data_IF_949487302151
#
_entry.id   IF_949487302151
#
_cell.length_a   1.000
_cell.length_b   1.000
_cell.length_c   1.000
_cell.angle_alpha   90.00
_cell.angle_beta   90.00
_cell.angle_gamma   90.00
#
_symmetry.space_group_name_H-M   'P 1'
#
loop_
_entity.id
_entity.type
_entity.pdbx_description
1 polymer ?
#
# COMPACT_ATOMS: atom_id res chain seq x y z
N UNK A 1 80.20 -15.20 26.91
CA UNK A 1 79.27 -14.31 26.23
C UNK A 1 79.00 -14.86 24.86
N UNK A 2 77.84 -15.44 24.67
CA UNK A 2 76.98 -15.55 23.56
C UNK A 2 76.95 -14.02 22.66
N UNK A 3 77.07 -14.49 21.23
CA UNK A 3 76.43 -13.58 20.19
C UNK A 3 75.91 -13.85 19.50
N UNK A 4 74.46 -13.70 19.58
CA UNK A 4 72.90 -13.62 19.37
C UNK A 4 73.23 -12.90 17.76
N UNK A 5 72.72 -14.36 16.53
CA UNK A 5 72.77 -13.37 15.29
C UNK A 5 71.22 -13.36 14.95
N UNK A 6 70.90 -12.26 15.05
CA UNK A 6 69.51 -11.70 14.63
C UNK A 6 69.38 -11.73 12.97
N UNK A 7 68.49 -13.22 12.79
CA UNK A 7 67.91 -13.38 11.33
C UNK A 7 67.01 -12.37 10.72
N UNK A 8 67.24 -11.24 9.95
CA UNK A 8 66.25 -10.44 9.44
C UNK A 8 65.48 -11.46 8.27
N UNK A 9 64.63 -12.46 8.63
CA UNK A 9 63.15 -12.57 7.29
C UNK A 9 63.03 -11.35 7.17
N UNK A 10 63.15 -10.71 5.68
CA UNK A 10 62.15 -9.93 4.59
C UNK A 10 61.26 -11.38 4.18
N UNK A 11 60.37 -11.31 4.93
CA UNK A 11 58.50 -11.74 4.03
C UNK A 11 58.31 -10.93 2.65
N UNK A 12 58.66 -11.02 1.59
CA UNK A 12 57.77 -10.21 0.41
C UNK A 12 56.28 -10.04 0.84
N UNK A 13 55.82 -9.40 0.77
CA UNK A 13 54.39 -9.39 0.28
C UNK A 13 54.17 -9.35 -1.20
N UNK A 14 53.60 -10.24 -1.48
CA UNK A 14 52.74 -10.37 -2.55
C UNK A 14 51.62 -9.80 -2.51
N UNK A 15 51.56 -8.62 -3.33
CA UNK A 15 49.99 -7.88 -3.59
C UNK A 15 49.10 -9.15 -4.23
N UNK A 16 48.77 -9.78 -3.14
CA UNK A 16 47.67 -10.90 -3.66
C UNK A 16 46.56 -9.76 -4.45
N UNK A 17 46.61 -10.44 -5.53
CA UNK A 17 45.40 -9.79 -6.42
C UNK A 17 44.10 -10.33 -6.02
N UNK A 18 43.82 -9.40 -5.71
CA UNK A 18 41.93 -9.43 -5.59
C UNK A 18 41.27 -9.68 -6.75
N UNK A 19 41.03 -11.30 -6.83
CA UNK A 19 40.32 -11.79 -7.92
C UNK A 19 39.18 -10.53 -8.22
N UNK A 20 39.25 -10.12 -9.46
CA UNK A 20 38.11 -9.42 -9.60
C UNK A 20 36.99 -10.24 -9.18
N UNK A 21 35.72 -9.69 -8.64
CA UNK A 21 34.67 -10.42 -7.97
C UNK A 21 33.75 -10.54 -9.29
N UNK A 22 33.16 -12.08 -9.21
CA UNK A 22 32.82 -12.69 -10.93
C UNK A 22 31.72 -11.97 -10.98
N UNK A 23 31.34 -11.45 -12.32
CA UNK A 23 30.10 -10.54 -12.81
C UNK A 23 29.29 -11.77 -13.23
N UNK A 24 27.69 -11.42 -12.96
CA UNK A 24 26.77 -12.32 -13.77
C UNK A 24 26.98 -11.93 -15.04
N UNK A 25 26.48 -13.23 -15.35
CA UNK A 25 26.25 -13.13 -17.33
C UNK A 25 25.53 -13.00 -17.70
N UNK A 26 25.56 -12.09 -19.38
CA UNK A 26 24.88 -11.14 -19.80
C UNK A 26 23.39 -11.45 -20.56
N UNK A 27 23.35 -13.61 -20.73
CA UNK A 27 22.38 -14.13 -21.25
C UNK A 27 21.04 -13.80 -20.87
N UNK A 28 20.58 -12.89 -20.38
CA UNK A 28 19.47 -12.63 -19.71
C UNK A 28 18.29 -11.75 -20.57
N UNK A 29 18.08 -11.42 -21.67
CA UNK A 29 17.08 -11.53 -22.51
C UNK A 29 16.36 -11.70 -22.54
N UNK A 30 15.13 -10.81 -22.53
CA UNK A 30 13.19 -11.57 -22.07
C UNK A 30 13.08 -11.15 -23.74
N UNK A 31 11.73 -12.27 -24.14
CA UNK A 31 10.99 -12.25 -24.82
C UNK A 31 9.97 -11.41 -24.73
N UNK A 32 10.13 -10.36 -25.86
CA UNK A 32 8.91 -9.91 -25.95
C UNK A 32 9.02 -8.41 -25.18
N UNK A 33 10.00 -8.04 -24.71
CA UNK A 33 10.69 -6.93 -23.28
C UNK A 33 11.84 -5.90 -23.66
N UNK A 34 12.26 -5.82 -22.20
CA UNK A 34 13.59 -5.18 -22.09
C UNK A 34 14.15 -5.63 -20.85
N UNK A 35 15.07 -5.27 -20.01
CA UNK A 35 15.28 -5.16 -18.74
C UNK A 35 16.12 -4.02 -18.12
N UNK A 36 16.30 -3.64 -17.40
CA UNK A 36 17.22 -2.44 -16.86
C UNK A 36 18.17 -3.10 -15.40
N UNK A 37 19.45 -2.84 -15.56
CA UNK A 37 20.04 -3.13 -13.98
C UNK A 37 20.54 -2.00 -12.84
N UNK A 38 20.28 -2.04 -11.74
CA UNK A 38 20.62 -1.21 -10.74
C UNK A 38 22.46 -1.26 -10.42
N UNK A 39 23.33 -1.97 -10.65
CA UNK A 39 24.87 -1.67 -10.58
C UNK A 39 25.52 -2.56 -11.37
N UNK A 40 25.25 -2.86 -12.56
CA UNK A 40 25.37 -3.13 -14.10
C UNK A 40 25.55 -4.49 -13.69
N UNK A 41 26.88 -5.37 -14.05
CA UNK A 41 26.51 -6.69 -13.73
C UNK A 41 27.23 -7.47 -12.77
N UNK A 42 27.47 -6.59 -11.49
CA UNK A 42 28.58 -6.56 -10.03
C UNK A 42 27.70 -7.52 -9.32
N UNK A 43 28.15 -8.24 -8.33
CA UNK A 43 27.33 -8.90 -7.41
C UNK A 43 26.53 -7.90 -6.55
N UNK A 44 25.28 -7.89 -6.31
CA UNK A 44 24.39 -7.31 -5.77
C UNK A 44 23.17 -6.42 -6.50
N UNK A 45 23.71 -6.27 -7.39
CA UNK A 45 23.06 -5.84 -8.65
C UNK A 45 21.79 -6.72 -9.30
N UNK A 46 20.88 -6.37 -8.87
CA UNK A 46 19.31 -6.27 -9.48
C UNK A 46 18.98 -6.25 -10.93
N UNK A 47 18.70 -7.35 -11.50
CA UNK A 47 17.75 -6.88 -13.11
C UNK A 47 16.41 -7.23 -12.85
N UNK A 48 15.86 -5.71 -13.59
CA UNK A 48 14.01 -6.00 -13.44
C UNK A 48 13.50 -6.27 -14.55
N UNK A 49 12.92 -7.14 -15.46
CA UNK A 49 12.30 -7.12 -16.03
C UNK A 49 11.24 -5.87 -16.73
N UNK A 50 10.80 -5.04 -17.81
CA UNK A 50 9.56 -4.91 -18.18
C UNK A 50 8.80 -5.65 -19.62
N UNK A 51 7.93 -5.56 -19.33
CA UNK A 51 7.28 -5.65 -20.80
C UNK A 51 6.02 -4.83 -21.30
N UNK A 52 6.05 -5.06 -22.39
CA UNK A 52 4.62 -3.44 -23.02
C UNK A 52 3.06 -4.20 -22.16
N UNK A 53 2.58 -3.19 -22.52
CA UNK A 53 1.15 -3.00 -21.73
C UNK A 53 0.55 -4.52 -21.93
N UNK A 54 -0.46 -4.52 -21.33
CA UNK A 54 -0.70 -6.09 -21.14
C UNK A 54 -0.42 -7.10 -21.01
N UNK A 55 0.93 -7.19 -20.80
CA UNK A 55 1.89 -8.21 -20.56
C UNK A 55 2.59 -8.19 -19.37
N UNK A 56 3.67 -9.34 -18.43
CA UNK A 56 3.67 -9.17 -17.48
C UNK A 56 5.20 -10.08 -17.70
N UNK A 57 6.44 -9.54 -16.88
CA UNK A 57 7.68 -10.62 -17.08
C UNK A 57 7.35 -11.99 -16.09
N UNK A 58 8.39 -13.26 -16.84
CA UNK A 58 8.59 -14.57 -16.25
C UNK A 58 9.67 -14.56 -16.33
N UNK A 59 10.55 -14.30 -15.27
CA UNK A 59 10.30 -13.79 -14.08
C UNK A 59 10.62 -12.35 -13.90
N UNK A 60 9.92 -11.67 -13.18
CA UNK A 60 10.06 -10.27 -12.82
C UNK A 60 11.62 -9.77 -12.23
N UNK A 61 12.21 -9.96 -11.82
CA UNK A 61 13.24 -9.57 -11.55
C UNK A 61 14.94 -11.19 -11.40
N UNK A 62 16.10 -11.03 -11.00
CA UNK A 62 17.17 -11.53 -10.98
C UNK A 62 18.01 -10.93 -10.35
N UNK A 63 18.38 -11.60 -9.05
CA UNK A 63 19.48 -10.96 -8.06
C UNK A 63 21.03 -11.42 -8.42
N UNK A 64 22.09 -10.33 -8.96
CA UNK A 64 23.18 -11.46 -8.88
C UNK A 64 23.91 -11.48 -7.99
N UNK A 65 24.30 -12.59 -7.24
CA UNK A 65 25.31 -13.37 -6.15
C UNK A 65 26.40 -12.99 -6.30
N UNK A 66 26.92 -12.90 -5.19
CA UNK A 66 28.55 -12.68 -4.80
C UNK A 66 29.14 -13.79 -5.50
N UNK A 67 29.09 -15.06 -5.88
CA UNK A 67 29.34 -16.38 -6.94
C UNK A 67 28.89 -15.87 -8.47
N UNK A 68 28.29 -14.57 -8.61
CA UNK A 68 28.68 -14.47 -10.24
C UNK A 68 27.25 -15.12 -11.09
N UNK A 69 26.57 -15.74 -10.04
CA UNK A 69 25.14 -16.04 -10.31
C UNK A 69 23.85 -15.59 -10.53
N UNK A 70 23.24 -15.91 -11.60
CA UNK A 70 21.49 -14.92 -11.19
C UNK A 70 20.96 -15.92 -10.28
N UNK A 71 20.04 -15.16 -9.41
CA UNK A 71 18.86 -16.12 -8.37
C UNK A 71 17.55 -14.90 -8.91
N UNK A 72 16.84 -16.08 -8.83
CA UNK A 72 15.34 -15.95 -9.35
C UNK A 72 14.38 -15.91 -7.66
N UNK A 73 13.38 -14.69 -7.72
CA UNK A 73 12.76 -14.56 -6.31
C UNK A 73 12.02 -15.84 -5.98
N UNK A 74 11.46 -16.85 -6.94
CA UNK A 74 10.54 -17.99 -6.63
C UNK A 74 11.15 -19.07 -7.85
N UNK A 75 10.52 -20.39 -6.51
CA UNK A 75 11.35 -21.76 -7.17
C UNK A 75 11.08 -22.28 -8.68
N UNK A 76 11.32 -21.84 -9.56
CA UNK A 76 11.59 -22.66 -10.98
C UNK A 76 12.86 -22.08 -11.58
N UNK A 77 13.56 -22.65 -12.09
CA UNK A 77 14.78 -21.69 -12.48
C UNK A 77 14.37 -21.83 -14.52
N UNK A 78 13.36 -20.55 -14.38
CA UNK A 78 12.91 -20.30 -15.66
C UNK A 78 14.15 -19.51 -16.57
N UNK A 79 14.72 -20.75 -17.40
CA UNK A 79 16.16 -20.76 -17.82
C UNK A 79 16.19 -19.38 -18.94
N UNK A 80 14.57 -18.86 -19.38
CA UNK A 80 14.39 -18.39 -20.58
C UNK A 80 13.47 -16.90 -20.13
N UNK A 81 13.83 -15.60 -19.72
CA UNK A 81 12.38 -14.73 -19.58
C UNK A 81 11.61 -14.37 -20.73
N UNK A 82 10.41 -14.65 -20.13
CA UNK A 82 9.64 -14.17 -21.26
C UNK A 82 8.37 -13.19 -20.86
N UNK A 83 8.04 -12.32 -21.79
CA UNK A 83 6.70 -11.48 -22.08
C UNK A 83 5.42 -12.53 -21.87
N UNK A 84 4.84 -13.17 -20.75
CA UNK A 84 3.63 -13.36 -20.74
C UNK A 84 2.27 -12.55 -20.72
N UNK A 85 1.06 -12.76 -21.65
CA UNK A 85 -0.50 -12.28 -21.70
C UNK A 85 -0.46 -11.83 -20.05
N UNK A 86 -1.26 -10.65 -19.67
CA UNK A 86 -2.37 -10.61 -18.82
C UNK A 86 -3.29 -11.28 -18.67
N UNK A 87 -3.93 -11.71 -18.10
CA UNK A 87 -5.28 -12.52 -17.97
C UNK A 87 -6.13 -11.71 -16.29
N UNK A 88 -7.51 -11.60 -16.56
CA UNK A 88 -8.35 -11.25 -16.11
C UNK A 88 -8.63 -12.50 -14.68
N UNK A 89 -9.18 -12.85 -13.59
CA UNK A 89 -9.72 -13.88 -12.84
C UNK A 89 -10.80 -13.82 -13.48
N UNK A 90 -11.14 -15.21 -13.47
CA UNK A 90 -12.65 -15.67 -13.62
C UNK A 90 -13.50 -15.80 -12.36
N UNK A 91 -14.84 -15.43 -12.70
CA UNK A 91 -15.88 -15.71 -11.36
C UNK A 91 -15.45 -17.20 -10.78
N UNK A 92 -15.36 -17.51 -9.80
CA UNK A 92 -15.35 -19.35 -8.95
C UNK A 92 -16.72 -18.91 -8.91
N UNK A 93 -17.39 -18.92 -8.63
CA UNK A 93 -19.21 -18.82 -8.27
C UNK A 93 -19.59 -17.04 -8.02
N UNK A 94 -21.25 -17.39 -9.05
CA UNK A 94 -22.16 -16.20 -9.12
C UNK A 94 -23.31 -16.71 -8.02
N UNK A 95 -23.73 -16.28 -7.49
CA UNK A 95 -24.91 -16.78 -6.75
C UNK A 95 -26.12 -16.10 -7.34
N UNK A 96 -27.27 -16.86 -7.41
CA UNK A 96 -28.74 -16.32 -7.79
C UNK A 96 -28.85 -15.54 -9.62
N UNK A 97 -27.90 -16.49 -10.08
CA UNK A 97 -27.82 -15.51 -11.52
C UNK A 97 -26.64 -16.32 -12.62
N UNK A 98 -26.09 -15.60 -13.55
CA UNK A 98 -25.41 -16.75 -14.76
C UNK A 98 -24.04 -15.47 -14.99
N UNK A 99 -23.44 -15.95 -15.35
CA UNK A 99 -22.81 -14.97 -16.37
C UNK A 99 -21.74 -15.65 -17.55
N UNK A 100 -21.50 -15.20 -19.09
CA UNK A 100 -20.92 -15.27 -19.88
C UNK A 100 -19.74 -14.41 -20.67
N UNK A 101 -18.87 -14.83 -21.19
CA UNK A 101 -18.71 -16.19 -21.05
C UNK A 101 -17.80 -17.32 -19.86
N UNK A 102 -18.12 -18.33 -19.80
CA UNK A 102 -17.69 -19.42 -18.92
C UNK A 102 -16.17 -19.96 -19.07
N UNK A 103 -15.25 -18.69 -19.36
CA UNK A 103 -13.81 -19.09 -19.06
C UNK A 103 -12.87 -19.18 -17.81
N UNK A 104 -11.89 -20.01 -17.61
CA UNK A 104 -10.98 -20.15 -16.07
C UNK A 104 -10.03 -19.16 -16.32
N UNK A 105 -10.17 -17.92 -17.32
CA UNK A 105 -9.29 -16.84 -17.34
C UNK A 105 -10.07 -16.12 -18.51
N UNK A 106 -9.55 -14.79 -18.52
CA UNK A 106 -10.15 -13.77 -19.19
C UNK A 106 -8.88 -12.94 -20.39
N UNK A 107 -9.37 -13.20 -21.69
CA UNK A 107 -7.86 -11.86 -22.42
C UNK A 107 -8.22 -10.30 -21.69
N UNK A 108 -6.92 -9.94 -21.82
CA UNK A 108 -6.72 -8.36 -22.35
C UNK A 108 -8.43 -8.11 -23.11
N UNK A 109 -9.31 -6.83 -23.18
CA UNK A 109 -10.12 -6.52 -23.92
C UNK A 109 -11.75 -7.49 -23.74
N UNK A 110 -11.76 -8.41 -23.04
CA UNK A 110 -12.63 -9.01 -22.62
C UNK A 110 -13.64 -9.05 -21.95
N UNK A 111 -14.75 -9.32 -22.58
CA UNK A 111 -16.07 -8.72 -21.58
C UNK A 111 -16.91 -10.18 -20.36
N UNK A 112 -17.14 -9.55 -19.67
CA UNK A 112 -17.81 -10.54 -19.15
C UNK A 112 -19.19 -10.27 -18.64
N UNK A 113 -20.28 -10.71 -19.16
CA UNK A 113 -21.84 -10.13 -18.47
C UNK A 113 -22.52 -10.67 -17.70
N UNK A 114 -23.45 -10.22 -17.41
CA UNK A 114 -24.05 -10.75 -15.72
C UNK A 114 -25.36 -10.77 -15.94
N UNK A 115 -26.29 -11.69 -15.34
CA UNK A 115 -27.79 -11.84 -15.42
C UNK A 115 -28.06 -12.31 -13.78
N UNK A 116 -29.31 -11.43 -13.67
CA UNK A 116 -29.28 -12.13 -12.20
C UNK A 116 -31.25 -13.55 -12.76
N UNK A 117 -31.52 -13.99 -12.06
CA UNK A 117 -32.98 -15.25 -11.57
C UNK A 117 -33.47 -14.35 -11.35
N UNK A 118 -34.78 -14.97 -11.99
CA UNK A 118 -36.15 -13.77 -11.51
C UNK A 118 -35.97 -13.83 -9.79
N UNK A 119 -36.71 -12.80 -9.83
CA UNK A 119 -36.85 -12.53 -8.25
C UNK A 119 -35.65 -11.84 -7.78
N UNK A 120 -34.23 -11.43 -8.07
CA UNK A 120 -33.21 -10.78 -7.97
C UNK A 120 -33.02 -9.79 -8.87
N UNK A 121 -32.70 -8.60 -7.98
CA UNK A 121 -31.87 -7.48 -9.16
C UNK A 121 -30.38 -7.91 -9.02
N UNK A 122 -30.33 -7.23 -10.33
CA UNK A 122 -28.50 -6.75 -10.88
C UNK A 122 -28.43 -5.37 -9.84
N UNK A 123 -27.15 -5.75 -9.09
CA UNK A 123 -26.61 -4.27 -8.43
C UNK A 123 -24.73 -4.67 -9.01
N UNK A 124 -24.62 -3.31 -9.32
CA UNK A 124 -22.72 -3.56 -9.88
C UNK A 124 -22.89 -3.51 -11.18
N UNK A 125 -22.12 -3.81 -11.95
CA UNK A 125 -21.81 -3.43 -13.45
C UNK A 125 -22.26 -4.43 -14.25
N UNK A 126 -23.35 -4.79 -15.34
CA UNK A 126 -23.81 -5.93 -15.79
C UNK A 126 -22.84 -6.31 -16.57
N UNK A 127 -21.92 -5.76 -17.25
CA UNK A 127 -21.14 -6.46 -18.04
C UNK A 127 -20.13 -5.44 -17.52
N UNK A 128 -18.57 -6.18 -17.64
CA UNK A 128 -16.99 -5.85 -17.26
C UNK A 128 -16.28 -6.13 -18.22
N UNK A 129 -15.09 -5.57 -18.50
CA UNK A 129 -13.94 -5.57 -19.42
C UNK A 129 -12.76 -5.95 -19.02
N UNK A 130 -12.04 -6.87 -19.40
CA UNK A 130 -10.60 -7.05 -18.47
C UNK A 130 -9.76 -6.07 -18.92
N UNK A 131 -9.28 -5.44 -18.07
CA UNK A 131 -7.86 -4.54 -18.01
C UNK A 131 -6.88 -5.00 -18.22
N UNK A 132 -5.61 -4.09 -19.12
CA UNK A 132 -4.42 -4.50 -19.08
C UNK A 132 -3.38 -4.70 -18.05
N UNK A 133 -4.25 -3.75 -16.94
CA UNK A 133 -3.49 -4.19 -15.46
C UNK A 133 -4.04 -5.76 -14.38
N UNK A 134 -4.71 -6.47 -15.86
CA UNK A 134 -5.50 -8.00 -15.09
C UNK A 134 -6.43 -7.81 -13.91
N UNK A 135 -7.30 -6.45 -13.98
CA UNK A 135 -8.11 -5.97 -13.38
C UNK A 135 -9.82 -6.11 -14.04
N UNK A 136 -11.01 -6.66 -13.65
CA UNK A 136 -11.99 -5.87 -14.04
C UNK A 136 -11.86 -4.37 -14.06
N UNK A 137 -12.86 -3.98 -14.87
CA UNK A 137 -13.41 -2.92 -14.56
C UNK A 137 -14.82 -2.68 -14.29
N UNK A 138 -15.47 -1.60 -13.79
CA UNK A 138 -17.03 -1.37 -12.96
C UNK A 138 -16.53 -1.67 -11.74
N UNK A 139 -17.51 -2.31 -11.02
CA UNK A 139 -17.90 -2.37 -10.26
C UNK A 139 -18.66 -3.88 -10.22
N UNK A 140 -18.23 -4.59 -8.39
CA UNK A 140 -18.74 -6.02 -8.60
C UNK A 140 -20.31 -6.03 -8.88
N UNK A 141 -20.53 -7.23 -9.58
CA UNK A 141 -21.85 -7.54 -10.05
C UNK A 141 -22.43 -8.65 -9.29
N UNK A 142 -23.81 -8.53 -8.47
CA UNK A 142 -24.22 -9.15 -7.81
C UNK A 142 -25.26 -9.62 -7.64
N UNK A 143 -26.44 -10.20 -7.33
CA UNK A 143 -28.14 -10.07 -7.63
C UNK A 143 -28.22 -10.58 -5.78
N UNK A 144 -29.26 -9.64 -6.28
CA UNK A 144 -30.09 -9.66 -4.24
C UNK A 144 -31.13 -9.41 -4.20
N UNK A 145 -32.19 -9.88 -3.58
CA UNK A 145 -33.34 -10.00 -3.24
C UNK A 145 -34.09 -9.32 -2.45
N UNK A 146 -32.68 -8.35 -1.50
CA UNK A 146 -33.10 -7.20 -0.75
C UNK A 146 -34.12 -7.57 0.64
N UNK A 147 -33.97 -9.42 0.57
CA UNK A 147 -34.27 -9.71 2.03
C UNK A 147 -33.72 -9.78 3.17
N UNK A 148 -32.42 -8.84 3.38
CA UNK A 148 -31.43 -9.10 4.37
C UNK A 148 -31.65 -7.46 5.08
N UNK A 149 -30.72 -7.58 6.16
CA UNK A 149 -30.82 -5.99 6.40
C UNK A 149 -29.69 -5.81 6.58
N UNK A 150 -28.50 -5.63 5.86
CA UNK A 150 -27.33 -5.52 4.89
C UNK A 150 -27.93 -6.17 3.45
N UNK A 151 -27.63 -5.17 2.15
CA UNK A 151 -27.42 -5.93 1.15
C UNK A 151 -27.16 -7.41 0.62
N UNK A 152 -26.94 -7.72 0.20
CA UNK A 152 -26.27 -9.30 -0.45
C UNK A 152 -24.70 -8.60 -0.65
N UNK A 153 -23.52 -8.85 -0.03
CA UNK A 153 -21.91 -8.38 -0.11
C UNK A 153 -21.69 -8.87 -1.27
N UNK A 154 -21.88 -9.64 -1.88
CA UNK A 154 -21.64 -10.54 -3.66
C UNK A 154 -20.68 -11.24 -3.20
N UNK A 155 -20.08 -11.70 -4.63
CA UNK A 155 -18.88 -12.15 -4.37
C UNK A 155 -17.62 -11.37 -5.48
N UNK A 156 -16.98 -11.30 -5.35
CA UNK A 156 -16.15 -10.56 -6.09
C UNK A 156 -15.05 -11.44 -6.86
N UNK A 157 -15.01 -11.39 -8.47
CA UNK A 157 -14.46 -11.96 -8.95
C UNK A 157 -12.56 -12.53 -8.89
N UNK A 158 -12.73 -13.99 -8.83
CA UNK A 158 -11.62 -14.77 -8.24
C UNK A 158 -11.86 -15.22 -6.55
N UNK A 159 -12.97 -14.48 -6.22
CA UNK A 159 -12.85 -15.15 -4.56
C UNK A 159 -13.84 -16.32 -4.06
N UNK A 160 -13.81 -16.89 -3.10
CA UNK A 160 -14.61 -17.21 -2.62
C UNK A 160 -15.29 -16.76 -1.49
N UNK A 161 -16.60 -17.01 -0.71
CA UNK A 161 -17.25 -16.33 -0.05
C UNK A 161 -17.93 -17.27 0.99
N UNK A 162 -18.42 -17.43 1.99
CA UNK A 162 -18.86 -18.78 3.04
C UNK A 162 -19.06 -17.41 3.48
N UNK A 163 -20.46 -18.06 4.00
CA UNK A 163 -21.77 -16.96 4.22
C UNK A 163 -22.63 -16.69 3.62
N UNK A 164 -23.73 -16.69 4.15
CA UNK A 164 -25.14 -16.70 2.94
C UNK A 164 -26.46 -15.68 3.86
N UNK A 165 -26.16 -15.58 5.47
CA UNK A 165 -27.12 -14.57 5.74
C UNK A 165 -26.36 -12.89 5.88
N UNK A 166 -27.69 -12.67 5.70
CA UNK A 166 -27.03 -10.93 5.97
C UNK A 166 -28.10 -10.00 6.73
N UNK A 167 -28.47 -10.80 7.90
CA UNK A 167 -29.25 -9.81 9.33
C UNK A 167 -28.43 -9.66 10.01
N UNK A 168 -28.31 -8.24 10.53
CA UNK A 168 -27.57 -8.04 11.63
C UNK A 168 -26.75 -8.81 12.69
N UNK A 169 -25.58 -8.62 12.08
CA UNK A 169 -24.18 -9.03 13.08
C UNK A 169 -24.21 -10.32 12.51
N UNK A 170 -24.42 -11.02 11.51
CA UNK A 170 -24.13 -12.26 10.33
C UNK A 170 -22.50 -11.42 10.04
N UNK A 171 -21.70 -12.31 9.69
CA UNK A 171 -20.42 -12.40 8.86
C UNK A 171 -20.55 -13.17 7.67
N UNK A 172 -19.42 -12.48 6.73
CA UNK A 172 -19.15 -13.44 5.43
C UNK A 172 -17.74 -13.21 5.69
N UNK A 173 -17.16 -13.86 5.54
CA UNK A 173 -15.49 -14.84 5.05
C UNK A 173 -15.40 -14.94 3.41
N UNK A 174 -14.04 -14.57 3.31
CA UNK A 174 -13.61 -14.04 1.95
C UNK A 174 -12.36 -15.10 1.75
N UNK A 175 -11.94 -15.43 0.23
CA UNK A 175 -10.50 -15.66 0.47
C UNK A 175 -10.67 -15.90 -1.25
N UNK A 176 -9.10 -15.42 -1.63
CA UNK A 176 -9.27 -15.59 -3.29
C UNK A 176 -8.77 -17.09 -3.37
N UNK A 177 -9.05 -17.52 -4.69
CA UNK A 177 -8.94 -18.79 -5.57
C UNK A 177 -7.58 -18.67 -5.93
N UNK A 178 -6.91 -19.86 -6.00
CA UNK A 178 -5.45 -19.60 -6.96
C UNK A 178 -4.14 -19.51 -5.79
N UNK A 179 -3.30 -19.23 -6.46
CA UNK A 179 -2.58 -18.16 -6.34
C UNK A 179 -2.44 -16.73 -6.64
N UNK A 180 -4.11 -16.35 -6.34
CA UNK A 180 -4.20 -14.53 -6.15
C UNK A 180 -4.11 -14.10 -4.46
N UNK A 181 -3.72 -12.68 -4.35
CA UNK A 181 -3.87 -12.14 -3.36
C UNK A 181 -4.97 -11.08 -2.68
N UNK A 182 -5.39 -11.55 -1.97
CA UNK A 182 -6.78 -10.78 -1.30
C UNK A 182 -6.21 -9.60 -0.80
N UNK A 183 -6.41 -8.11 -1.54
CA UNK A 183 -6.66 -6.99 -1.09
C UNK A 183 -8.16 -6.79 -0.34
N UNK A 184 -8.13 -5.87 0.72
CA UNK A 184 -9.17 -5.48 1.42
C UNK A 184 -9.86 -6.66 2.54
N UNK A 185 -11.26 -6.17 3.01
CA UNK A 185 -11.43 -7.10 4.50
C UNK A 185 -11.59 -8.95 4.04
N UNK A 186 -11.14 -9.95 4.50
CA UNK A 186 -11.47 -10.78 4.86
C UNK A 186 -12.60 -11.36 5.45
N UNK A 187 -12.79 -10.78 6.41
CA UNK A 187 -14.09 -10.93 7.41
C UNK A 187 -14.78 -9.63 7.12
N UNK A 188 -16.53 -10.17 6.64
CA UNK A 188 -17.24 -8.70 7.34
C UNK A 188 -18.29 -8.81 7.76
N UNK A 189 -18.72 -8.14 8.52
CA UNK A 189 -19.83 -8.25 9.36
C UNK A 189 -21.09 -7.03 9.15
N UNK A 190 -22.17 -7.60 9.34
CA UNK A 190 -23.51 -6.70 8.64
C UNK A 190 -23.49 -6.33 10.09
N UNK A 191 -23.31 -4.25 10.07
CA UNK A 191 -24.00 -3.32 11.27
C UNK A 191 -25.07 -2.90 11.40
N UNK A 192 -25.33 -2.62 12.51
CA UNK A 192 -26.48 -1.79 12.37
C UNK A 192 -26.97 -0.43 11.80
N UNK A 193 -25.90 0.06 11.32
CA UNK A 193 -26.42 0.91 9.88
C UNK A 193 -26.79 0.60 8.71
N UNK A 194 -26.97 -1.03 9.06
CA UNK A 194 -26.89 -1.70 7.75
C UNK A 194 -25.81 -1.65 5.97
N UNK A 195 -24.70 -1.22 6.50
CA UNK A 195 -23.90 -1.62 6.10
C UNK A 195 -22.26 -2.68 6.20
N UNK A 196 -22.08 -2.93 5.41
CA UNK A 196 -20.94 -4.30 5.86
C UNK A 196 -19.53 -3.64 6.42
N UNK A 197 -18.92 -4.45 7.45
CA UNK A 197 -17.96 -3.62 8.19
C UNK A 197 -16.96 -3.97 6.75
N UNK A 198 -15.69 -3.02 7.42
CA UNK A 198 -14.72 -2.81 6.39
C UNK A 198 -14.99 -2.80 4.93
N UNK A 199 -13.71 -3.28 4.18
CA UNK A 199 -13.72 -2.51 2.52
C UNK A 199 -14.09 -4.16 1.38
N UNK A 200 -14.35 -3.82 0.61
CA UNK A 200 -14.78 -5.24 -0.29
C UNK A 200 -13.53 -5.96 -0.91
N UNK A 201 -13.04 -6.93 -0.66
CA UNK A 201 -12.37 -7.88 -0.69
C UNK A 201 -11.96 -7.82 -2.32
N UNK A 202 -10.95 -7.95 -2.79
CA UNK A 202 -10.18 -7.71 -4.54
C UNK A 202 -9.52 -8.99 -4.45
N UNK A 203 -9.72 -10.05 -5.45
CA UNK A 203 -8.43 -10.57 -5.82
C UNK A 203 -7.86 -10.41 -6.97
N UNK A 204 -6.47 -10.02 -6.68
CA UNK A 204 -5.56 -9.30 -7.74
C UNK A 204 -4.36 -10.89 -8.14
N UNK A 205 -4.20 -10.49 -9.54
CA UNK A 205 -3.18 -11.44 -9.57
C UNK A 205 -1.44 -10.59 -9.51
N UNK A 206 -0.69 -11.39 -8.88
CA UNK A 206 1.01 -10.90 -8.30
C UNK A 206 1.34 -10.16 -9.30
N UNK A 207 1.01 -10.00 -10.28
CA UNK A 207 1.62 -8.39 -11.13
C UNK A 207 0.65 -7.80 -11.61
N UNK A 208 -0.58 -7.76 -11.27
CA UNK A 208 -1.62 -6.76 -11.04
C UNK A 208 -0.42 -4.94 -10.77
N UNK A 209 -1.66 -4.53 -11.02
CA UNK A 209 -0.99 -2.75 -10.50
C UNK A 209 -2.33 -1.86 -10.69
N UNK A 210 -2.76 -0.86 -9.95
CA UNK A 210 -3.21 0.20 -10.03
C UNK A 210 -2.89 1.46 -10.93
N UNK A 211 -3.97 1.54 -11.59
CA UNK A 211 -3.33 2.96 -12.16
C UNK A 211 -3.60 4.61 -12.02
N UNK A 212 -2.44 4.98 -12.39
CA UNK A 212 -2.78 6.60 -11.79
C UNK A 212 -3.95 7.27 -11.82
N UNK A 213 -4.69 7.00 -12.80
CA UNK A 213 -6.62 7.43 -13.13
C UNK A 213 -7.30 6.76 -12.01
N UNK A 214 -6.73 6.00 -11.33
CA UNK A 214 -7.99 5.09 -10.66
C UNK A 214 -7.23 5.63 -8.83
N UNK A 215 -6.01 5.57 -9.03
CA UNK A 215 -5.68 6.09 -7.46
C UNK A 215 -6.17 7.26 -7.00
N UNK A 216 -5.58 8.35 -7.96
CA UNK A 216 -5.80 9.72 -7.76
C UNK A 216 -7.08 9.75 -7.18
N UNK A 217 -8.24 9.50 -8.03
CA UNK A 217 -9.84 9.68 -7.28
C UNK A 217 -10.26 9.02 -6.18
N UNK A 218 -9.36 7.85 -6.17
CA UNK A 218 -9.83 6.62 -4.56
C UNK A 218 -9.48 7.27 -3.83
N UNK A 219 -8.18 7.59 -3.75
CA UNK A 219 -7.18 8.44 -2.17
C UNK A 219 -8.11 9.93 -2.00
N UNK A 220 -8.20 10.96 -3.27
CA UNK A 220 -8.91 11.91 -2.66
C UNK A 220 -10.57 11.87 -2.50
N UNK A 221 -10.96 10.61 -3.18
CA UNK A 221 -12.47 10.90 -1.90
C UNK A 221 -12.36 9.67 -0.68
N UNK A 222 -11.34 9.07 -0.69
CA UNK A 222 -11.12 8.86 1.04
C UNK A 222 -10.83 9.71 1.88
N UNK A 223 -9.94 10.80 1.42
CA UNK A 223 -9.24 11.97 2.45
C UNK A 223 -10.30 13.22 2.08
N UNK A 224 -11.36 13.15 1.49
CA UNK A 224 -12.44 13.93 1.01
C UNK A 224 -13.51 13.08 2.53
N UNK A 225 -13.80 12.28 2.00
CA UNK A 225 -13.93 11.54 3.57
C UNK A 225 -13.83 11.81 5.00
N UNK A 226 -12.86 11.98 5.72
CA UNK A 226 -11.74 11.66 6.68
C UNK A 226 -12.16 13.23 7.15
N UNK A 227 -12.28 14.34 5.96
CA UNK A 227 -12.48 15.94 5.97
C UNK A 227 -13.80 15.81 6.52
N UNK A 228 -14.95 15.62 5.78
CA UNK A 228 -15.91 15.83 5.53
C UNK A 228 -17.10 15.14 6.46
N UNK A 229 -16.35 14.36 7.43
CA UNK A 229 -16.92 13.70 8.64
C UNK A 229 -17.32 14.91 9.94
N UNK A 230 -17.00 16.25 9.83
CA UNK A 230 -17.35 17.54 10.44
C UNK A 230 -19.05 17.44 10.30
N UNK A 231 -19.40 16.79 11.82
CA UNK A 231 -20.99 16.90 11.99
C UNK A 231 -21.17 18.75 11.76
N UNK A 232 -21.91 18.59 11.03
CA UNK A 232 -22.39 20.14 11.06
C UNK A 232 -23.72 20.62 12.04
N UNK A 233 -22.87 20.64 13.35
CA UNK A 233 -23.59 21.19 14.58
C UNK A 233 -24.70 21.95 13.96
N UNK A 234 -25.85 22.00 13.89
CA UNK A 234 -26.78 23.04 13.43
C UNK A 234 -27.41 23.05 14.77
N UNK A 235 -27.02 24.41 15.42
CA UNK A 235 -27.69 25.14 16.62
C UNK A 235 -28.80 25.91 15.71
N UNK A 236 -29.92 25.60 15.27
CA UNK A 236 -31.17 26.76 15.84
C UNK A 236 -31.18 28.01 16.84
N UNK A 237 -30.78 28.70 16.07
CA UNK A 237 -31.04 29.95 16.54
C UNK A 237 -32.02 30.51 15.93
N UNK A 238 -33.39 30.78 16.66
CA UNK A 238 -34.60 31.70 16.17
C UNK A 238 -33.87 33.28 15.63
N UNK A 239 -35.19 33.33 14.41
CA UNK A 239 -34.98 34.38 13.80
C UNK A 239 -33.69 35.05 13.34
N UNK A 240 -32.92 34.99 12.19
CA UNK A 240 -32.78 36.59 11.21
C UNK A 240 -31.78 36.16 10.50
N UNK A 241 -31.72 35.96 9.21
CA UNK A 241 -30.34 35.73 8.30
C UNK A 241 -30.47 34.58 8.17
N UNK A 242 -30.29 33.79 7.44
CA UNK A 242 -29.21 32.45 6.80
C UNK A 242 -27.94 33.05 6.41
N UNK A 243 -27.20 32.94 7.33
CA UNK A 243 -25.83 33.03 7.24
C UNK A 243 -25.14 31.27 7.57
N UNK A 244 -25.02 30.70 6.66
CA UNK A 244 -24.83 29.20 6.86
C UNK A 244 -22.76 29.34 7.41
N UNK A 245 -22.90 29.09 8.57
CA UNK A 245 -21.58 28.98 9.03
C UNK A 245 -21.02 27.58 9.01
N UNK A 246 -20.22 27.21 8.23
CA UNK A 246 -20.11 25.59 8.28
C UNK A 246 -18.77 25.56 8.82
N UNK A 247 -18.52 25.45 9.95
CA UNK A 247 -17.89 25.40 11.19
C UNK A 247 -16.92 24.19 10.69
N UNK A 248 -16.07 24.04 9.54
CA UNK A 248 -14.63 23.14 8.97
C UNK A 248 -13.62 23.26 10.48
N UNK A 249 -14.45 22.87 11.40
CA UNK A 249 -13.72 22.02 12.20
C UNK A 249 -13.05 20.93 12.35
N UNK A 250 -11.80 20.72 11.81
CA UNK A 250 -11.60 19.47 12.28
C UNK A 250 -9.63 20.19 11.76
N UNK A 251 -9.64 19.48 12.76
CA UNK A 251 -7.44 19.24 12.77
C UNK A 251 -7.06 17.88 12.42
N UNK A 252 -6.30 18.43 11.21
CA UNK A 252 -5.73 16.76 10.24
C UNK A 252 -4.31 16.71 10.97
N UNK A 253 -3.92 15.58 11.75
CA UNK A 253 -2.28 15.40 11.74
C UNK A 253 -2.01 14.30 10.55
N UNK A 254 -0.90 14.37 9.61
CA UNK A 254 -0.62 13.88 8.29
C UNK A 254 0.67 13.17 8.68
N UNK A 255 0.88 11.73 8.74
CA UNK A 255 2.56 11.29 8.80
C UNK A 255 2.80 10.57 7.83
N UNK A 256 3.76 11.36 7.13
CA UNK A 256 4.37 10.72 5.80
C UNK A 256 5.41 10.38 6.56
N UNK A 257 5.41 8.59 5.64
CA UNK A 257 6.56 7.39 6.13
C UNK A 257 7.05 7.59 5.15
N UNK A 258 8.45 7.75 4.57
CA UNK A 258 9.30 7.39 3.38
C UNK A 258 10.19 6.48 4.04
N UNK A 259 10.11 5.32 3.26
CA UNK A 259 11.31 3.98 3.02
C UNK A 259 12.32 4.27 2.04
N UNK A 260 13.66 5.04 3.14
CA UNK A 260 15.06 4.93 2.70
C UNK A 260 15.87 3.39 2.35
N UNK A 261 15.45 2.60 2.82
CA UNK A 261 16.08 1.54 2.88
C UNK A 261 16.57 1.23 1.42
N UNK A 262 17.87 0.05 1.75
CA UNK A 262 17.86 -0.60 0.42
C UNK A 262 17.32 -1.59 -0.35
N UNK A 263 16.02 -1.67 0.21
CA UNK A 263 15.36 -2.87 -0.52
C UNK A 263 14.80 -1.54 -2.00
N UNK A 264 14.50 -0.28 -1.91
CA UNK A 264 14.36 0.70 -2.58
C UNK A 264 15.34 1.57 -3.08
N UNK A 265 15.34 1.58 -4.70
CA UNK A 265 16.19 2.32 -5.36
C UNK A 265 16.27 4.02 -4.64
N UNK A 266 17.12 4.46 -5.18
CA UNK A 266 17.40 5.84 -5.06
C UNK A 266 16.65 6.53 -5.98
N UNK A 267 16.40 6.17 -6.99
CA UNK A 267 15.21 6.64 -8.13
C UNK A 267 13.70 6.84 -7.68
N UNK A 268 13.29 5.72 -7.15
CA UNK A 268 12.10 5.09 -6.34
C UNK A 268 11.99 5.95 -5.20
N UNK A 269 12.84 6.16 -4.32
CA UNK A 269 12.80 7.44 -3.28
C UNK A 269 12.46 8.72 -3.82
N UNK A 270 13.38 9.05 -4.86
CA UNK A 270 13.00 10.33 -5.17
C UNK A 270 11.58 10.43 -5.72
N UNK A 271 10.89 9.41 -6.39
CA UNK A 271 9.28 9.02 -6.99
C UNK A 271 8.48 9.41 -5.43
N UNK A 272 8.68 8.69 -4.26
CA UNK A 272 8.51 9.05 -3.21
C UNK A 272 8.32 10.50 -2.85
N UNK A 273 9.35 10.95 -2.57
CA UNK A 273 9.84 12.22 -2.31
C UNK A 273 8.62 13.47 -2.80
N UNK A 274 8.96 13.16 -4.09
CA UNK A 274 8.41 14.30 -5.71
C UNK A 274 6.86 13.92 -4.85
N UNK A 275 6.25 12.61 -5.11
CA UNK A 275 4.45 12.46 -4.65
C UNK A 275 4.08 12.78 -3.51
N UNK A 276 5.19 12.95 -2.41
CA UNK A 276 4.65 13.21 -0.79
C UNK A 276 4.24 14.81 -1.14
N UNK A 277 5.30 15.84 -1.92
CA UNK A 277 5.40 17.21 -1.74
C UNK A 277 3.70 17.78 -2.68
N UNK A 278 3.85 16.92 -3.73
CA UNK A 278 2.32 17.16 -4.36
C UNK A 278 1.00 16.78 -3.48
N UNK A 279 1.10 15.70 -2.52
CA UNK A 279 0.12 15.47 -1.86
C UNK A 279 0.07 16.55 -0.67
N UNK A 280 0.87 17.07 -0.51
CA UNK A 280 1.52 18.15 0.71
C UNK A 280 0.66 19.31 0.63
N UNK A 281 1.52 19.96 -1.14
CA UNK A 281 0.81 21.41 -1.52
C UNK A 281 -0.86 20.51 -1.73
N UNK A 282 -1.61 19.82 -2.33
CA UNK A 282 -2.94 19.65 -2.57
C UNK A 282 -3.70 19.63 -0.86
N UNK A 283 -2.83 19.02 -0.06
CA UNK A 283 -3.68 19.17 0.97
C UNK A 283 -3.69 20.33 1.97
N UNK A 284 -2.53 21.72 1.70
CA UNK A 284 -2.44 22.55 2.10
C UNK A 284 -3.42 23.67 1.69
N UNK A 285 -3.79 23.43 0.46
CA UNK A 285 -4.77 24.15 -0.44
C UNK A 285 -6.28 24.03 0.12
N UNK A 286 -6.15 22.97 0.64
CA UNK A 286 -7.83 22.53 1.60
C UNK A 286 -8.06 24.03 2.89
N UNK A 287 -9.21 24.37 2.74
CA UNK A 287 -9.74 25.07 3.88
C UNK A 287 -9.68 24.39 5.34
N UNK A 288 -8.51 23.50 5.86
CA UNK A 288 -8.11 23.20 7.00
C UNK A 288 -7.21 23.14 7.94
N UNK A 289 -7.09 22.72 8.71
CA UNK A 289 -5.72 22.88 9.72
C UNK A 289 -5.25 21.80 9.85
N UNK A 290 -4.14 21.88 9.47
CA UNK A 290 -3.18 20.75 8.93
C UNK A 290 -1.40 20.52 9.77
N UNK A 291 -1.59 19.27 10.44
CA UNK A 291 0.02 19.58 11.52
C UNK A 291 0.58 18.34 10.20
N UNK A 292 1.78 18.48 9.76
CA UNK A 292 2.55 16.89 9.36
C UNK A 292 3.54 16.33 9.84
N UNK A 293 3.85 14.81 9.71
CA UNK A 293 5.09 14.36 10.47
C UNK A 293 5.90 13.84 9.07
N UNK A 294 6.71 14.18 9.08
CA UNK A 294 7.98 13.54 8.24
C UNK A 294 8.50 12.63 8.85
N UNK A 295 8.91 11.32 8.02
CA UNK A 295 9.64 10.52 8.61
C UNK A 295 9.85 9.33 7.55
N UNK A 296 11.59 8.83 7.72
CA UNK A 296 12.26 8.31 6.77
C UNK A 296 12.62 7.31 7.91
N UNK A 297 12.90 6.20 6.88
CA UNK A 297 13.05 5.15 7.66
C UNK A 297 14.37 4.35 6.86
N UNK A 298 14.59 3.15 7.52
CA UNK A 298 15.46 1.73 6.94
C UNK A 298 15.46 1.05 8.27
N UNK A 299 16.75 0.95 8.74
CA UNK A 299 17.38 -0.09 10.31
C UNK A 299 16.49 0.61 11.39
N UNK A 300 16.33 2.22 10.88
CA UNK A 300 15.86 3.23 12.19
C UNK A 300 15.12 3.64 11.47
N UNK A 301 14.15 4.42 11.92
CA UNK A 301 13.08 5.83 11.72
C UNK A 301 14.21 7.34 11.89
N UNK A 302 14.38 7.89 11.31
CA UNK A 302 14.71 9.24 11.67
C UNK A 302 13.69 10.29 11.40
N UNK A 303 12.86 11.39 12.26
CA UNK A 303 12.04 11.76 12.70
C UNK A 303 12.41 13.63 11.59
N UNK A 304 11.79 13.67 11.05
CA UNK A 304 12.31 14.64 10.18
C UNK A 304 11.78 16.34 10.83
N UNK A 305 10.35 15.87 11.03
CA UNK A 305 9.61 17.38 11.43
C UNK A 305 8.40 16.12 12.32
N UNK A 306 7.89 16.62 13.50
CA UNK A 306 6.60 15.96 14.25
C UNK A 306 5.46 17.12 14.52
N UNK A 307 4.26 16.29 14.05
CA UNK A 307 3.49 17.35 14.45
C UNK A 307 3.36 17.83 15.63
N UNK A 308 4.18 17.63 16.56
CA UNK A 308 4.23 18.67 17.71
C UNK A 308 5.30 20.06 17.67
N UNK A 309 5.72 20.00 16.66
CA UNK A 309 6.75 21.59 16.13
C UNK A 309 5.75 22.37 15.35
N UNK A 310 5.98 23.91 15.53
CA UNK A 310 5.12 24.50 15.36
C UNK A 310 5.17 24.77 14.01
N UNK A 311 6.09 24.57 13.10
CA UNK A 311 6.42 24.78 12.00
C UNK A 311 5.68 23.57 11.13
N UNK A 312 5.36 22.67 11.71
CA UNK A 312 4.30 21.47 11.12
C UNK A 312 3.29 22.20 10.35
N UNK A 313 2.77 23.57 10.77
CA UNK A 313 1.19 24.00 10.74
C UNK A 313 1.61 24.71 9.09
N UNK A 314 2.97 24.95 8.79
CA UNK A 314 3.57 25.57 7.89
C UNK A 314 3.84 24.98 6.57
N UNK A 315 3.13 24.60 5.71
CA UNK A 315 2.86 23.76 4.46
C UNK A 315 4.16 24.23 3.70
N UNK A 316 4.91 25.61 3.67
CA UNK A 316 6.49 25.95 3.05
C UNK A 316 7.35 25.09 3.48
N UNK A 317 7.44 25.36 4.86
CA UNK A 317 8.45 24.84 5.89
C UNK A 317 8.39 23.07 5.26
N UNK A 318 7.01 22.56 5.64
CA UNK A 318 7.06 21.41 5.09
C UNK A 318 7.67 20.86 3.75
N UNK A 319 7.24 21.71 3.05
CA UNK A 319 8.07 21.45 1.18
C UNK A 319 9.40 21.50 1.48
N UNK A 320 9.77 22.39 2.05
CA UNK A 320 11.37 22.59 2.15
C UNK A 320 12.12 21.53 3.13
N UNK A 321 11.80 21.40 4.19
CA UNK A 321 12.29 19.86 4.38
C UNK A 321 12.22 18.11 4.01
N UNK A 322 10.86 18.27 3.06
CA UNK A 322 10.40 17.12 2.00
C UNK A 322 11.64 17.26 1.07
N UNK A 323 12.16 18.38 0.52
CA UNK A 323 12.90 18.80 -0.40
C UNK A 323 14.45 18.24 -0.15
N UNK A 324 14.45 18.70 1.18
CA UNK A 324 15.96 18.77 1.47
C UNK A 324 16.23 16.69 2.67
N UNK A 325 15.41 15.97 2.53
CA UNK A 325 15.69 14.55 3.03
C UNK A 325 16.41 13.64 1.62
N UNK A 326 17.39 13.69 2.58
CA UNK A 326 17.95 12.80 1.30
C UNK A 326 18.38 10.98 1.52
N UNK A 327 18.57 10.09 0.62
CA UNK A 327 18.09 9.08 0.35
C UNK A 327 19.51 8.00 1.02
N UNK A 328 20.24 8.98 1.62
CA UNK A 328 21.63 8.59 2.10
C UNK A 328 22.05 8.71 3.46
N UNK A 329 20.92 9.32 3.96
CA UNK A 329 21.08 9.43 5.48
C UNK A 329 20.50 8.09 6.19
N UNK A 330 20.51 7.10 5.28
CA UNK A 330 19.77 5.61 5.68
C UNK A 330 21.42 4.53 5.28
N UNK A 331 22.04 5.16 4.79
CA UNK A 331 23.41 4.47 3.65
C UNK A 331 23.88 3.24 4.30
N UNK A 332 24.02 3.67 6.09
CA UNK A 332 24.86 2.48 7.30
C UNK A 332 23.89 1.77 7.55
N UNK A 333 21.89 1.65 7.27
CA UNK A 333 21.00 0.97 7.70
C UNK A 333 20.63 -0.08 6.19
N UNK A 334 21.02 -1.10 6.89
CA UNK A 334 20.92 -2.29 5.94
C UNK A 334 19.47 -2.82 5.74
N UNK A 335 18.67 -2.65 6.45
CA UNK A 335 17.35 -3.22 6.64
C UNK A 335 15.75 -2.74 6.80
N UNK A 336 15.21 -2.99 6.52
CA UNK A 336 13.83 -2.29 6.79
C UNK A 336 12.71 -2.55 7.49
N UNK A 337 12.79 -1.57 8.27
CA UNK A 337 11.89 -1.98 9.47
C UNK A 337 10.12 -0.89 9.93
N UNK A 338 9.85 -1.47 9.36
CA UNK A 338 8.34 -0.96 9.26
C UNK A 338 7.52 -0.78 10.44
N UNK A 339 8.06 -1.87 11.71
CA UNK A 339 7.57 -1.55 12.88
C UNK A 339 7.51 -0.64 13.35
N UNK A 340 8.76 -0.07 13.35
CA UNK A 340 9.64 0.99 14.40
C UNK A 340 9.43 2.21 13.64
N UNK A 341 9.05 2.29 12.27
CA UNK A 341 8.37 3.63 11.64
C UNK A 341 7.07 4.04 12.05
N UNK A 342 6.21 3.03 12.10
CA UNK A 342 5.10 3.23 12.58
C UNK A 342 4.92 3.34 13.87
N UNK A 343 5.83 2.78 14.96
CA UNK A 343 5.91 2.63 16.20
C UNK A 343 6.08 4.43 16.62
N UNK A 344 7.34 4.93 15.78
CA UNK A 344 7.33 6.52 15.82
C UNK A 344 6.04 7.31 16.29
N UNK A 345 5.15 6.76 15.42
CA UNK A 345 3.98 7.63 14.85
C UNK A 345 3.41 7.17 16.28
N UNK A 346 2.90 6.05 16.81
CA UNK A 346 2.20 5.59 17.93
C UNK A 346 2.79 6.80 19.12
N UNK A 347 4.44 6.73 19.26
CA UNK A 347 4.96 7.47 20.25
C UNK A 347 4.32 8.97 20.15
N UNK A 348 4.80 9.37 18.81
CA UNK A 348 3.70 11.26 18.51
C UNK A 348 2.69 10.86 18.98
N UNK A 349 1.58 10.37 18.35
CA UNK A 349 0.23 10.27 19.06
C UNK A 349 -0.05 10.06 20.54
N UNK A 350 0.61 9.50 21.32
CA UNK A 350 0.33 8.92 22.39
C UNK A 350 0.63 10.57 23.27
N UNK A 351 2.22 11.19 22.83
CA UNK A 351 2.78 12.36 23.49
C UNK A 351 1.81 13.37 23.23
N UNK A 352 1.03 13.55 22.21
CA UNK A 352 0.28 14.39 21.92
C UNK A 352 -1.59 14.38 23.00
N UNK A 353 -1.90 13.24 22.69
CA UNK A 353 -2.68 12.47 23.59
C UNK A 353 -2.53 13.14 25.41
N UNK A 354 -1.50 12.84 25.65
CA UNK A 354 -1.06 12.68 26.84
C UNK A 354 -0.97 14.52 27.32
N UNK A 355 -0.91 15.72 26.50
CA UNK A 355 -0.76 16.73 26.56
C UNK A 355 -2.23 17.60 26.35
N UNK A 356 -3.09 16.84 25.47
CA UNK A 356 -4.37 17.49 25.61
C UNK A 356 -5.59 16.65 26.07
N UNK A 357 -5.01 15.73 26.70
CA UNK A 357 -6.04 15.01 27.84
C UNK A 357 -7.43 14.17 26.58
N UNK A 358 -6.75 12.56 27.23
CA UNK A 358 -7.61 11.64 26.42
C UNK A 358 -9.53 12.33 26.20
N UNK A 359 -9.71 12.46 27.22
CA UNK A 359 -11.17 12.58 27.49
C UNK A 359 -11.76 13.86 26.50
N UNK A 360 -10.51 14.78 26.43
CA UNK A 360 -11.12 16.20 25.99
C UNK A 360 -11.54 16.28 23.99
N UNK A 361 -12.15 17.08 24.07
CA UNK A 361 -12.77 17.18 22.35
C UNK A 361 -11.30 18.13 21.72
N UNK A 362 -10.47 18.81 22.22
CA UNK A 362 -9.53 19.38 21.30
C UNK A 362 -8.50 17.70 21.37
N UNK A 363 -8.28 16.67 21.60
CA UNK A 363 -7.87 15.27 20.80
C UNK A 363 -8.95 14.43 20.31
N UNK A 364 -10.08 14.41 20.63
CA UNK A 364 -11.20 13.94 20.01
C UNK A 364 -11.84 14.37 18.40
N UNK A 365 -11.22 15.50 18.37
CA UNK A 365 -11.53 16.17 16.79
C UNK A 365 -10.92 16.23 16.01
N UNK A 366 -9.26 15.53 16.87
CA UNK A 366 -8.01 15.86 15.81
C UNK A 366 -8.64 14.23 14.76
N UNK A 367 -8.04 13.98 13.26
CA UNK A 367 -8.17 12.86 12.40
C UNK A 367 -6.75 12.90 12.14
N UNK A 368 -6.39 11.68 11.91
CA UNK A 368 -5.28 10.95 11.66
C UNK A 368 -4.98 10.42 10.47
N UNK A 369 -4.27 10.91 9.33
CA UNK A 369 -4.05 10.06 8.63
C UNK A 369 -2.24 9.74 8.19
N UNK A 370 -2.26 8.29 7.87
CA UNK A 370 -0.39 8.16 7.90
C UNK A 370 -0.26 7.46 6.45
N UNK A 371 0.38 8.08 5.85
CA UNK A 371 0.53 7.85 4.27
C UNK A 371 2.18 6.95 3.99
N UNK A 372 1.98 5.66 4.15
CA UNK A 372 3.31 5.02 3.96
C UNK A 372 3.65 4.61 2.90
N UNK A 373 4.71 5.17 2.27
CA UNK A 373 5.33 4.99 1.11
C UNK A 373 6.78 3.81 1.29
N UNK A 374 6.45 2.80 0.96
CA UNK A 374 7.66 1.59 1.10
C UNK A 374 7.18 0.63 -0.33
N UNK A 375 8.46 -0.49 -0.59
CA UNK A 375 8.32 -1.96 -1.24
C UNK A 375 7.06 -2.85 -0.81
N UNK A 376 7.04 -2.91 0.64
CA UNK A 376 6.47 -3.58 1.57
C UNK A 376 7.45 -4.73 1.61
N UNK A 377 8.66 -4.96 1.71
CA UNK A 377 9.73 -5.51 2.01
C UNK A 377 10.34 -5.45 3.22
N UNK A 378 9.61 -5.32 4.63
CA UNK A 378 9.82 -5.28 5.99
C UNK A 378 10.61 -7.11 5.96
N UNK A 379 12.10 -6.47 6.44
CA UNK A 379 12.98 -7.84 6.37
C UNK A 379 13.52 -7.70 8.46
N UNK A 380 12.87 -6.73 9.23
CA UNK A 380 13.89 -6.60 10.38
C UNK A 380 12.41 -6.15 10.96
N UNK A 381 12.31 -6.53 12.55
CA UNK A 381 11.48 -5.67 13.28
C UNK A 381 10.44 -6.60 13.63
N UNK A 382 9.67 -7.70 12.62
CA UNK A 382 8.79 -8.53 12.19
C UNK A 382 7.50 -8.48 11.92
N UNK A 383 6.61 -8.47 12.19
CA UNK A 383 5.30 -7.64 11.30
C UNK A 383 4.97 -6.83 12.46
N UNK A 384 4.43 -5.45 11.08
CA UNK A 384 4.35 -4.19 11.31
C UNK A 384 2.91 -3.74 12.08
N UNK A 385 2.17 -4.92 12.47
CA UNK A 385 0.63 -5.04 12.55
C UNK A 385 0.61 -5.06 14.45
N UNK A 386 1.40 -5.46 15.11
CA UNK A 386 1.18 -4.89 16.50
C UNK A 386 1.38 -3.14 16.56
N UNK A 387 2.31 -2.79 15.60
CA UNK A 387 2.27 -1.43 15.77
C UNK A 387 0.70 -0.47 15.49
N UNK A 388 -0.06 -0.95 14.38
CA UNK A 388 -0.88 -0.55 13.69
C UNK A 388 -2.07 -0.49 14.98
N UNK A 389 -1.98 -2.12 15.72
CA UNK A 389 -2.69 -2.22 16.60
C UNK A 389 -2.65 -1.22 17.98
N UNK A 390 -1.41 -1.33 18.35
CA UNK A 390 -1.44 0.06 19.42
C UNK A 390 -1.79 1.51 18.78
N UNK A 391 -1.32 1.72 17.66
CA UNK A 391 -1.81 3.35 17.50
C UNK A 391 -3.97 3.12 16.87
N UNK A 392 -4.25 1.96 16.92
CA UNK A 392 -5.75 1.54 17.12
C UNK A 392 -6.11 1.95 18.40
N UNK A 393 -5.51 1.67 19.71
CA UNK A 393 -5.89 1.56 20.61
C UNK A 393 -5.93 3.21 21.65
N UNK A 394 -4.64 4.13 20.90
CA UNK A 394 -4.56 5.35 21.26
C UNK A 394 -5.66 6.08 20.88
N UNK A 395 -6.33 5.58 19.72
CA UNK A 395 -7.26 6.29 19.28
C UNK A 395 -8.81 6.18 19.12
N UNK A 396 -8.76 4.75 20.07
CA UNK A 396 -10.24 4.33 20.56
C UNK A 396 -10.80 3.62 19.61
N UNK A 397 -10.05 2.92 18.47
CA UNK A 397 -11.09 1.89 17.38
C UNK A 397 -11.25 1.59 17.74
N UNK A 398 -12.44 1.26 17.87
CA UNK A 398 -12.91 -0.56 18.55
C UNK A 398 -13.81 -1.01 16.91
N UNK A 399 -14.10 -1.99 17.12
CA UNK A 399 -14.53 -2.23 16.26
C UNK A 399 -16.15 -2.14 15.45
N UNK A 400 -16.55 -1.63 16.47
CA UNK A 400 -17.97 -0.61 15.99
C UNK A 400 -17.74 1.15 15.67
N UNK A 401 -17.11 1.69 15.08
CA UNK A 401 -17.24 2.73 14.97
C UNK A 401 -17.29 2.65 13.30
N UNK A 402 -17.94 3.49 12.80
CA UNK A 402 -18.70 4.06 11.17
C UNK A 402 -17.75 4.77 10.58
N UNK A 403 -16.85 5.53 11.39
CA UNK A 403 -16.20 6.54 10.81
C UNK A 403 -14.65 6.03 9.95
N UNK A 404 -14.19 4.89 9.70
CA UNK A 404 -13.30 4.26 9.70
C UNK A 404 -13.20 3.85 7.73
N UNK A 405 -12.56 4.57 6.55
CA UNK A 405 -12.30 3.77 5.78
C UNK A 405 -10.97 2.89 5.77
#
# INVERSE_FOLDING_TARGET
MGSLRALLCLLPLYPGLAAAAPSCPQNVEISGGNFTLSHGWAPGSVLVYSCPLGRYPVPTSRLCLSSGRWQTPRSSPVAKAVCKPVRCPAPVAFENGMYTPRLGSHPVGGNLSFQCEDGFVLRGSPVRQCRPNGMWDGETAMCDNGAGHCPSPGIPVGSVRTGSRFGLGDKVNYRCSSNLVLTGSAERECQDSGVWSGTEPICRQPYSYDFPEDVAPALGTSLSHLLGSTNPTQKKKESVGRKIQIQRSGHLNLYLLLDASQSVKEEDFRIFKESAILMVDRIFSFEINVSVAIITFASKPKIIMSVLDDNSRDGTEVIYRLENINYRDHENGTGTNIYKALHSVYIMMNNQMQRLGMSTSAWKEIRHAIILLTDGKSNIGGSPKPAVDNIKEVLNINQRRSDYL
#
